data_IF_924298317611
#
_entry.id   IF_924298317611
#
_cell.length_a   1.000
_cell.length_b   1.000
_cell.length_c   1.000
_cell.angle_alpha   90.00
_cell.angle_beta   90.00
_cell.angle_gamma   90.00
#
_symmetry.space_group_name_H-M   'P 1'
#
loop_
_entity.id
_entity.type
_entity.pdbx_description
1 polymer ?
#
# COMPACT_ATOMS: atom_id res chain seq x y z
N UNK A 1 -26.20 -9.99 -17.27
CA UNK A 1 -24.75 -9.70 -17.36
C UNK A 1 -24.94 -8.82 -16.37
N UNK A 2 -23.92 -8.85 -15.03
CA UNK A 2 -24.02 -8.03 -14.24
C UNK A 2 -22.13 -6.82 -15.08
N UNK A 3 -22.37 -5.61 -15.18
CA UNK A 3 -21.18 -4.85 -15.70
C UNK A 3 -20.38 -5.38 -14.87
N UNK A 4 -18.87 -5.15 -15.82
CA UNK A 4 -17.88 -6.26 -14.81
C UNK A 4 -17.22 -4.35 -14.13
N UNK A 5 -16.82 -4.40 -12.84
CA UNK A 5 -16.78 -3.41 -11.78
C UNK A 5 -15.46 -2.19 -12.93
N UNK A 6 -15.59 -0.97 -12.74
CA UNK A 6 -14.55 -0.13 -13.89
C UNK A 6 -14.71 1.10 -12.66
N UNK A 7 -13.56 1.91 -13.07
CA UNK A 7 -13.15 3.07 -12.27
C UNK A 7 -12.88 3.68 -13.23
N UNK A 8 -13.61 4.97 -13.52
CA UNK A 8 -13.13 6.06 -15.16
C UNK A 8 -12.17 6.97 -14.24
N UNK A 9 -11.32 7.51 -14.74
CA UNK A 9 -10.84 8.85 -14.60
C UNK A 9 -10.57 9.54 -15.99
N UNK A 10 -11.47 10.76 -16.52
CA UNK A 10 -11.87 11.24 -18.04
C UNK A 10 -11.57 10.06 -18.68
N UNK A 11 -11.45 10.00 -19.76
CA UNK A 11 -11.69 8.88 -21.18
C UNK A 11 -10.84 7.63 -21.20
N UNK A 12 -10.04 7.58 -19.38
CA UNK A 12 -9.41 6.42 -19.27
C UNK A 12 -10.09 5.63 -18.43
N UNK A 13 -10.74 3.87 -19.25
CA UNK A 13 -11.77 2.84 -18.02
C UNK A 13 -10.60 1.79 -17.45
N UNK A 14 -10.78 1.71 -16.09
CA UNK A 14 -9.58 0.78 -15.53
C UNK A 14 -10.71 -0.18 -15.57
N UNK A 15 -10.38 -1.56 -15.86
CA UNK A 15 -10.62 -3.19 -15.88
C UNK A 15 -9.79 -3.96 -14.21
N UNK A 16 -10.31 -4.53 -14.55
CA UNK A 16 -9.14 -5.80 -13.41
C UNK A 16 -8.16 -6.20 -14.28
N UNK A 17 -7.85 -6.23 -15.11
CA UNK A 17 -6.77 -6.86 -16.36
C UNK A 17 -6.57 -5.84 -17.33
N UNK A 18 -6.85 -4.78 -17.29
CA UNK A 18 -6.62 -3.64 -18.21
C UNK A 18 -7.21 -2.19 -18.09
N UNK A 19 -7.15 -1.41 -19.07
CA UNK A 19 -7.47 -0.08 -19.73
C UNK A 19 -8.20 0.27 -20.91
N UNK A 20 -9.25 0.69 -21.05
CA UNK A 20 -9.80 1.18 -22.51
C UNK A 20 -9.42 2.52 -22.35
N UNK A 21 -9.24 3.20 -23.53
CA UNK A 21 -9.34 4.96 -23.75
C UNK A 21 -10.47 4.94 -24.97
N UNK A 22 -11.19 6.05 -24.34
CA UNK A 22 -12.24 6.64 -25.40
C UNK A 22 -11.73 7.88 -26.07
N UNK A 23 -12.38 7.73 -26.98
CA UNK A 23 -12.13 8.94 -28.16
C UNK A 23 -9.77 9.42 -28.38
N UNK A 24 -9.93 10.52 -28.58
CA UNK A 24 -8.41 11.08 -28.60
C UNK A 24 -7.75 11.60 -27.82
N UNK A 25 -7.56 11.35 -26.10
CA UNK A 25 -7.28 12.17 -25.71
C UNK A 25 -5.86 13.08 -25.98
N UNK A 26 -6.14 14.03 -25.26
CA UNK A 26 -4.38 14.81 -25.66
C UNK A 26 -3.70 14.65 -24.92
N UNK A 27 -2.13 14.77 -25.12
CA UNK A 27 -0.91 14.14 -24.15
C UNK A 27 -1.44 14.76 -22.61
N UNK A 28 -1.78 15.81 -22.35
CA UNK A 28 -1.95 16.40 -20.79
C UNK A 28 -3.11 15.11 -20.25
N UNK A 29 -4.15 14.76 -21.22
CA UNK A 29 -4.77 13.61 -20.14
C UNK A 29 -4.28 12.26 -19.61
N UNK A 30 -3.18 12.39 -19.95
CA UNK A 30 -2.84 10.74 -19.89
C UNK A 30 -1.72 10.72 -18.16
N UNK A 31 -1.59 12.14 -17.84
CA UNK A 31 -0.54 12.20 -17.03
C UNK A 31 -1.55 12.12 -15.63
N UNK A 32 -2.94 12.70 -15.05
CA UNK A 32 -3.60 11.95 -14.23
C UNK A 32 -4.11 9.98 -14.04
N UNK A 33 -4.21 9.52 -14.84
CA UNK A 33 -4.98 8.45 -15.42
C UNK A 33 -3.16 7.17 -15.14
N UNK A 34 -2.52 7.79 -16.19
CA UNK A 34 -1.03 7.16 -15.53
C UNK A 34 0.12 7.43 -13.85
N UNK A 35 -0.14 8.56 -13.40
CA UNK A 35 -0.59 8.32 -11.98
C UNK A 35 -1.24 7.43 -11.14
N UNK A 36 -2.67 7.55 -11.26
CA UNK A 36 -3.39 6.45 -10.56
C UNK A 36 -3.04 5.47 -10.64
N UNK A 37 -2.53 5.15 -12.18
CA UNK A 37 -1.55 3.13 -12.30
C UNK A 37 -0.72 3.15 -11.70
N UNK A 38 -0.03 4.51 -10.98
CA UNK A 38 1.16 3.86 -10.79
C UNK A 38 0.66 3.89 -8.77
N UNK A 39 0.19 4.90 -8.47
CA UNK A 39 0.05 4.45 -7.29
C UNK A 39 -0.84 3.65 -7.17
N UNK A 40 -2.08 2.64 -7.63
CA UNK A 40 -2.54 1.61 -7.51
C UNK A 40 -1.32 0.42 -7.17
N UNK A 41 -0.34 0.55 -8.19
CA UNK A 41 0.62 -0.29 -7.86
C UNK A 41 1.45 -0.54 -6.71
N UNK A 42 1.82 1.07 -6.33
CA UNK A 42 2.50 1.03 -5.08
C UNK A 42 1.59 1.36 -3.73
N UNK A 43 0.30 1.58 -3.58
CA UNK A 43 -0.56 2.04 -2.45
C UNK A 43 -1.27 1.18 -2.86
N UNK A 44 -1.80 0.46 -3.26
CA UNK A 44 -2.42 -0.78 -3.30
C UNK A 44 -2.60 -1.35 -1.73
N UNK A 45 -0.97 -1.95 -1.55
CA UNK A 45 -1.12 -2.94 -0.21
C UNK A 45 -1.52 -1.73 1.04
N UNK A 46 -1.16 -0.78 1.25
CA UNK A 46 -1.41 0.48 1.69
C UNK A 46 -3.52 0.66 2.42
N UNK A 47 -3.60 0.65 0.92
CA UNK A 47 -5.41 1.00 1.07
C UNK A 47 -6.01 -0.44 1.22
N UNK A 48 -5.32 -1.24 0.58
CA UNK A 48 -5.73 -2.63 1.38
C UNK A 48 -5.99 -3.10 3.49
N UNK A 49 -4.98 -2.29 3.47
CA UNK A 49 -4.30 -2.61 5.44
C UNK A 49 -5.49 -1.81 5.91
N UNK A 50 -4.95 -0.36 5.29
CA UNK A 50 -6.12 0.57 6.00
C UNK A 50 -7.57 0.30 5.92
N UNK A 51 -7.98 -0.56 4.98
CA UNK A 51 -9.79 -0.40 4.77
C UNK A 51 -9.82 -1.55 5.41
N UNK A 52 -8.97 -2.83 6.03
CA UNK A 52 -8.95 -4.01 6.84
C UNK A 52 -9.32 -3.33 8.18
N UNK A 53 -8.24 -2.26 8.40
CA UNK A 53 -8.06 -1.21 9.70
C UNK A 53 -9.54 -1.03 9.97
N UNK A 54 -9.49 -0.12 9.53
CA UNK A 54 -11.05 0.66 9.72
C UNK A 54 -12.31 -0.09 9.36
N UNK A 55 -12.41 -1.04 8.61
CA UNK A 55 -13.60 -2.17 8.83
C UNK A 55 -13.56 -2.91 10.13
N UNK A 56 -12.44 -3.33 10.40
CA UNK A 56 -12.29 -4.04 11.77
C UNK A 56 -12.62 -2.90 12.64
N UNK A 57 -12.33 -2.13 13.05
CA UNK A 57 -12.31 -1.21 13.94
C UNK A 57 -13.76 -0.59 13.98
N UNK A 58 -14.47 -0.63 13.11
CA UNK A 58 -15.91 0.00 13.06
C UNK A 58 -16.98 -1.35 13.34
N UNK A 59 -17.07 -2.52 12.64
CA UNK A 59 -17.79 -2.99 12.14
C UNK A 59 -17.41 -4.39 13.12
N UNK A 60 -15.78 -4.85 13.71
CA UNK A 60 -15.41 -6.44 14.22
C UNK A 60 -15.30 -7.27 13.19
N UNK A 61 -16.03 -8.12 13.63
CA UNK A 61 -16.30 -9.67 13.20
C UNK A 61 -16.96 -9.57 11.69
N UNK A 62 -18.14 -9.28 11.54
CA UNK A 62 -19.03 -9.41 10.41
C UNK A 62 -18.14 -8.88 9.35
N UNK A 63 -17.24 -7.19 9.56
CA UNK A 63 -16.35 -6.97 8.51
C UNK A 63 -15.10 -8.19 7.90
N UNK A 64 -14.63 -9.26 8.70
CA UNK A 64 -13.86 -10.05 8.76
C UNK A 64 -14.77 -11.08 7.15
N UNK A 65 -15.64 -11.49 8.66
CA UNK A 65 -16.66 -12.40 7.73
C UNK A 65 -16.56 -12.02 5.68
N UNK A 66 -16.50 -10.86 5.67
CA UNK A 66 -17.41 -10.28 4.65
C UNK A 66 -15.83 -9.65 3.06
N UNK A 67 -15.02 -10.35 4.13
CA UNK A 67 -13.50 -10.52 3.33
C UNK A 67 -13.57 -11.60 3.24
N UNK A 68 -13.97 -12.41 3.40
CA UNK A 68 -13.37 -14.12 3.17
C UNK A 68 -13.44 -14.58 1.76
N UNK A 69 -12.49 -15.01 1.41
CA UNK A 69 -12.92 -15.44 -0.31
C UNK A 69 -12.17 -14.83 -0.91
N UNK A 70 -12.40 -13.26 -0.92
CA UNK A 70 -11.73 -12.42 -2.02
C UNK A 70 -10.57 -12.25 -2.48
N UNK A 71 -9.29 -12.57 -0.87
CA UNK A 71 -7.93 -13.17 -1.10
C UNK A 71 -7.56 -13.66 -0.03
N UNK A 72 -6.48 -14.18 -0.25
CA UNK A 72 -6.05 -15.15 0.97
C UNK A 72 -5.56 -14.33 2.57
N UNK A 73 -5.78 -14.94 3.25
CA UNK A 73 -6.40 -14.43 5.12
C UNK A 73 -4.21 -13.89 5.43
N UNK A 74 -3.58 -14.77 4.91
CA UNK A 74 -2.63 -14.41 4.94
C UNK A 74 -1.93 -13.41 4.13
N UNK A 75 -2.40 -12.41 3.15
CA UNK A 75 -2.29 -11.61 2.45
C UNK A 75 -2.90 -10.03 3.04
N UNK A 76 -4.08 -10.26 3.62
CA UNK A 76 -4.80 -9.15 4.65
C UNK A 76 -3.98 -9.15 5.39
N UNK A 77 -4.03 -10.64 6.43
CA UNK A 77 -3.41 -10.10 7.96
C UNK A 77 -1.89 -9.65 7.50
N UNK A 78 -1.16 -9.69 7.11
CA UNK A 78 -0.02 -8.98 6.61
C UNK A 78 -0.26 -7.34 5.92
N UNK A 79 -0.96 -6.93 4.88
CA UNK A 79 -1.47 -5.77 5.03
C UNK A 79 -1.76 -5.00 5.97
N UNK A 80 -3.20 -5.24 6.95
CA UNK A 80 -3.49 -4.72 7.80
C UNK A 80 -1.91 -4.17 9.16
N UNK A 81 -1.70 -5.42 9.32
CA UNK A 81 -0.49 -5.58 10.36
C UNK A 81 0.39 -4.51 10.30
N UNK A 82 0.88 -4.15 9.23
CA UNK A 82 1.82 -3.07 8.54
C UNK A 82 1.39 -1.97 8.51
N UNK A 83 0.14 -1.87 7.59
CA UNK A 83 -0.76 -0.78 7.89
C UNK A 83 -0.70 0.16 9.27
N UNK A 84 -1.48 -1.19 10.40
CA UNK A 84 -2.24 -0.35 11.70
C UNK A 84 -0.29 -0.36 12.60
N UNK A 85 0.80 -0.98 12.26
CA UNK A 85 2.06 -0.27 12.77
C UNK A 85 2.86 0.38 12.34
N UNK A 86 2.69 1.08 10.89
CA UNK A 86 3.46 2.01 10.51
C UNK A 86 2.38 3.39 9.99
N UNK A 87 2.64 4.06 11.25
CA UNK A 87 1.24 5.18 11.09
C UNK A 87 1.52 6.28 9.85
N UNK A 88 0.56 6.75 9.45
CA UNK A 88 0.68 7.54 8.18
C UNK A 88 1.94 8.54 7.73
N UNK A 89 1.91 9.30 8.98
CA UNK A 89 3.07 9.63 9.00
C UNK A 89 4.26 9.91 8.88
N UNK A 90 4.54 8.03 9.21
CA UNK A 90 5.64 7.35 9.11
C UNK A 90 6.02 7.10 7.25
N UNK A 91 4.90 7.02 6.65
CA UNK A 91 4.67 6.30 5.08
C UNK A 91 5.56 6.97 4.37
N UNK A 92 6.66 6.65 3.56
CA UNK A 92 7.12 7.77 2.57
C UNK A 92 7.15 6.71 1.33
N UNK A 93 6.36 8.10 0.04
CA UNK A 93 5.67 7.48 -1.41
C UNK A 93 7.26 6.78 -1.63
N UNK A 94 8.40 7.66 -1.90
CA UNK A 94 9.12 6.84 -2.44
C UNK A 94 10.12 5.72 -2.03
N UNK A 95 9.57 5.12 -1.23
CA UNK A 95 9.70 3.99 -0.57
C UNK A 95 8.96 2.71 -0.91
N UNK A 96 9.49 1.64 -0.89
CA UNK A 96 8.41 0.50 -1.32
C UNK A 96 7.98 0.20 0.11
N UNK A 97 6.50 -0.61 0.03
CA UNK A 97 5.72 -1.06 1.01
C UNK A 97 6.56 -2.11 1.52
N UNK A 98 7.62 -2.92 0.85
CA UNK A 98 8.47 -3.99 2.15
C UNK A 98 9.29 -3.06 2.88
N UNK A 99 10.09 -2.17 2.76
CA UNK A 99 10.79 -1.23 2.80
C UNK A 99 10.26 -0.67 4.28
N UNK A 100 8.52 -0.25 4.30
CA UNK A 100 7.86 -0.02 5.75
C UNK A 100 7.70 -1.30 6.70
N UNK A 101 7.00 -2.46 5.66
CA UNK A 101 7.80 -3.67 6.23
C UNK A 101 8.70 -3.90 7.22
N UNK A 102 9.80 -4.22 6.76
CA UNK A 102 11.22 -4.15 7.45
C UNK A 102 11.44 -3.29 8.57
N UNK A 103 10.62 -2.70 8.93
CA UNK A 103 10.66 -1.38 10.30
C UNK A 103 9.66 -1.50 10.72
N UNK A 104 8.14 -2.37 10.59
CA UNK A 104 6.70 -2.44 11.13
C UNK A 104 7.11 -2.50 12.52
N UNK A 105 7.96 -3.39 12.92
CA UNK A 105 8.18 -4.37 14.32
C UNK A 105 9.06 -2.80 15.65
N UNK A 106 9.58 -1.92 14.87
CA UNK A 106 10.29 -0.77 15.55
C UNK A 106 9.28 0.50 16.19
N UNK A 107 9.51 0.60 17.09
CA UNK A 107 9.14 2.20 18.05
C UNK A 107 8.84 3.00 16.54
N UNK A 108 7.61 3.56 16.97
CA UNK A 108 7.28 5.06 15.31
C UNK A 108 8.32 5.90 15.49
N UNK A 109 9.64 6.11 16.75
CA UNK A 109 10.35 7.68 16.78
C UNK A 109 11.67 6.54 15.27
N UNK A 110 11.79 4.92 15.87
CA UNK A 110 13.13 4.13 14.76
C UNK A 110 12.51 4.16 14.24
N UNK A 111 10.82 3.99 13.01
CA UNK A 111 10.47 3.87 12.01
C UNK A 111 10.73 4.87 11.19
N UNK A 112 10.96 5.74 11.45
CA UNK A 112 10.89 6.89 11.45
C UNK A 112 12.04 7.35 10.76
N UNK A 113 13.16 7.33 11.92
CA UNK A 113 14.50 7.40 11.62
C UNK A 113 15.10 6.81 10.43
N UNK A 114 14.64 5.63 10.89
CA UNK A 114 15.29 4.40 9.33
C UNK A 114 14.76 4.23 8.11
N UNK A 115 13.53 4.71 7.88
CA UNK A 115 13.06 5.11 6.77
C UNK A 115 13.76 6.49 6.03
N UNK A 116 13.84 7.52 7.00
CA UNK A 116 14.30 9.04 6.43
C UNK A 116 15.82 8.65 5.98
N UNK A 117 16.24 7.86 6.94
CA UNK A 117 17.76 7.38 6.14
C UNK A 117 17.92 6.51 4.95
N UNK A 118 16.93 5.39 4.54
CA UNK A 118 16.85 4.65 3.56
C UNK A 118 16.49 5.63 2.50
N UNK A 119 15.69 5.86 2.49
CA UNK A 119 15.40 7.32 1.51
C UNK A 119 16.24 8.70 0.95
N UNK A 120 17.42 8.76 2.06
CA UNK A 120 18.53 9.58 1.64
C UNK A 120 19.57 8.90 1.15
N UNK A 121 19.46 7.68 1.15
CA UNK A 121 20.47 6.36 1.09
C UNK A 121 20.35 5.77 0.25
N UNK A 122 19.40 5.63 -0.48
CA UNK A 122 19.10 4.93 -1.43
C UNK A 122 19.03 3.29 -0.66
N UNK A 123 18.98 2.92 0.01
CA UNK A 123 18.68 1.51 0.48
C UNK A 123 17.35 0.71 0.44
N UNK A 124 17.91 -0.64 -0.31
CA UNK A 124 17.20 -1.32 -1.07
C UNK A 124 16.01 -1.86 0.91
N UNK A 125 15.04 -2.57 0.49
CA UNK A 125 14.54 -2.97 1.45
C UNK A 125 15.05 -4.50 1.90
N UNK A 126 15.94 -5.03 1.84
CA UNK A 126 16.88 -5.89 2.71
C UNK A 126 17.59 -4.99 3.47
N UNK A 127 18.47 -4.27 2.92
CA UNK A 127 19.16 -3.44 3.88
C UNK A 127 18.27 -2.90 4.95
N UNK A 128 17.32 -2.25 4.91
CA UNK A 128 17.00 -1.30 5.70
C UNK A 128 15.92 -2.96 6.57
N UNK A 129 15.94 -3.96 6.35
CA UNK A 129 15.27 -5.09 7.01
C UNK A 129 17.00 -5.46 8.30
N UNK A 130 18.15 -5.51 7.77
CA UNK A 130 19.08 -5.87 8.14
C UNK A 130 19.67 -4.78 9.41
N UNK A 131 19.10 -3.31 9.33
CA UNK A 131 19.69 -2.36 10.06
C UNK A 131 18.19 -2.36 11.03
N UNK A 132 17.22 -2.63 10.53
CA UNK A 132 16.12 -2.94 11.80
C UNK A 132 16.49 -3.96 12.96
N UNK A 133 16.79 -4.78 12.02
CA UNK A 133 16.95 -6.53 13.47
C UNK A 133 18.58 -5.85 14.05
N UNK A 134 19.95 -5.09 13.47
CA UNK A 134 20.47 -4.79 14.32
C UNK A 134 20.42 -4.03 15.51
N UNK A 135 19.02 -2.95 15.68
CA UNK A 135 18.66 -1.80 16.29
C UNK A 135 17.69 -2.66 17.26
N UNK A 136 16.54 -3.86 16.71
CA UNK A 136 16.45 -4.70 18.01
C UNK A 136 17.23 -5.24 18.91
N UNK A 137 18.26 -6.07 18.19
CA UNK A 137 19.04 -6.94 18.98
C UNK A 137 20.00 -5.83 20.31
N UNK A 138 20.72 -4.77 19.23
CA UNK A 138 21.10 -3.71 20.52
C UNK A 138 20.34 -3.17 21.57
N UNK A 139 19.18 -3.50 22.03
CA UNK A 139 18.09 -3.62 23.19
C UNK A 139 18.32 -4.40 23.73
#
# INVERSE_FOLDING_TARGET
MSQRPKISVGPFHFFSTGIRISGKPSMEDWNGPLQFAIWCQRAGPWWIGDLINAGEDGFGEAFSQMCEGMVSTEMLSRYASVARRVPFENRHPNLSWSAHAAVARLAPPEQRKLLAAANREGWTSEELRVKARELKSGK
#
